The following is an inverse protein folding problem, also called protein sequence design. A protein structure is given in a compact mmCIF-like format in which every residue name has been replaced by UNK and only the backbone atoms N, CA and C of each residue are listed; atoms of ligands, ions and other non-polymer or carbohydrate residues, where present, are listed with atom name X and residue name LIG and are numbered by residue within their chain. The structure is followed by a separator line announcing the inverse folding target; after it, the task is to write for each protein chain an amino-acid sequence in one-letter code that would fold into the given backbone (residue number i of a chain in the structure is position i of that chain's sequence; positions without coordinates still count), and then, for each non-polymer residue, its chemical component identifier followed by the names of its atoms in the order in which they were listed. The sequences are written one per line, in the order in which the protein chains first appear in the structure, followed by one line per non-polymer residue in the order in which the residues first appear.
data_IF_421064058246
#
_entry.id   IF_421064058246
#
_cell.length_a   1.000
_cell.length_b   1.000
_cell.length_c   1.000
_cell.angle_alpha   90.00
_cell.angle_beta   90.00
_cell.angle_gamma   90.00
#
_symmetry.space_group_name_H-M   'P 1'
#
loop_
_entity.id
_entity.type
_entity.pdbx_description
1 polymer ?
#
# COMPACT_ATOMS: atom_id res chain seq x y z
N UNK A 1 -16.51 1.79 -2.25
CA UNK A 1 -15.09 3.34 -2.11
C UNK A 1 -14.02 2.07 -2.62
N UNK A 2 -13.19 1.76 -1.95
CA UNK A 2 -12.12 0.86 -2.42
C UNK A 2 -11.84 -0.12 -3.83
N UNK A 3 -13.27 -0.92 -3.10
CA UNK A 3 -13.53 -1.78 -4.41
C UNK A 3 -13.81 -1.10 -5.42
N UNK A 4 -15.18 -0.32 -5.42
CA UNK A 4 -15.08 0.59 -6.47
C UNK A 4 -13.98 0.99 -7.62
N UNK A 5 -13.18 1.66 -6.88
CA UNK A 5 -11.83 2.33 -7.24
C UNK A 5 -10.97 1.17 -8.04
N UNK A 6 -10.64 -0.36 -7.35
CA UNK A 6 -10.03 -1.32 -8.15
C UNK A 6 -10.59 -1.69 -8.93
N UNK A 7 -11.92 -2.02 -8.83
CA UNK A 7 -12.85 -2.58 -10.54
C UNK A 7 -12.91 -1.50 -11.64
N UNK A 8 -12.89 -0.50 -11.32
CA UNK A 8 -12.34 0.46 -12.32
C UNK A 8 -11.20 0.82 -13.02
N UNK A 9 -10.26 0.37 -11.89
CA UNK A 9 -8.59 0.48 -12.14
C UNK A 9 -8.56 -1.18 -13.04
N UNK A 10 -9.67 -2.18 -13.13
CA UNK A 10 -8.99 -3.44 -13.68
C UNK A 10 -8.49 -4.14 -12.91
N UNK A 11 -8.78 -3.84 -11.64
CA UNK A 11 -8.28 -4.94 -10.92
C UNK A 11 -8.81 -5.95 -10.12
N UNK A 12 -8.83 -7.22 -9.90
CA UNK A 12 -9.34 -8.29 -9.57
C UNK A 12 -9.61 -8.40 -8.16
N UNK A 13 -10.72 -8.05 -7.55
CA UNK A 13 -11.15 -8.63 -6.00
C UNK A 13 -10.91 -9.73 -5.36
N UNK A 14 -9.66 -10.30 -5.24
CA UNK A 14 -9.89 -11.67 -4.74
C UNK A 14 -10.23 -12.16 -3.65
N UNK A 15 -10.52 -11.60 -2.56
CA UNK A 15 -10.67 -11.63 -1.01
C UNK A 15 -10.82 -9.90 -0.43
N UNK A 16 -11.77 -10.36 0.51
CA UNK A 16 -12.06 -9.09 1.41
C UNK A 16 -12.93 -9.52 2.82
N UNK A 17 -12.22 -8.51 3.85
CA UNK A 17 -12.25 -9.24 5.13
C UNK A 17 -12.27 -7.99 6.23
N UNK A 18 -13.22 -7.67 6.98
CA UNK A 18 -13.36 -6.93 7.92
C UNK A 18 -12.66 -7.47 9.17
N UNK A 19 -11.80 -6.68 9.92
CA UNK A 19 -11.05 -6.70 10.63
C UNK A 19 -10.49 -6.06 12.21
N UNK A 20 -11.13 -6.63 12.96
CA UNK A 20 -10.57 -5.45 14.55
C UNK A 20 -9.19 -5.23 14.38
N UNK A 21 -9.38 -3.99 15.19
CA UNK A 21 -7.79 -2.77 15.12
C UNK A 21 -6.87 -3.88 16.35
N UNK A 22 -6.72 -4.99 15.77
CA UNK A 22 -5.80 -5.85 16.73
C UNK A 22 -4.29 -6.24 15.55
N UNK A 23 -3.69 -6.12 15.96
CA UNK A 23 -2.07 -6.24 15.70
C UNK A 23 -2.25 -7.79 14.85
N UNK A 24 -2.47 -8.62 15.64
CA UNK A 24 -2.24 -10.08 14.95
C UNK A 24 -3.44 -10.41 13.99
N UNK A 25 -4.83 -9.92 14.07
CA UNK A 25 -5.38 -10.46 13.26
C UNK A 25 -5.67 -9.62 12.22
N UNK A 26 -4.82 -8.26 12.24
CA UNK A 26 -4.96 -7.84 11.00
C UNK A 26 -3.67 -8.48 10.32
N UNK A 27 -2.01 -8.77 10.83
CA UNK A 27 -1.06 -9.70 10.30
C UNK A 27 -1.72 -11.06 9.72
N UNK A 28 -2.00 -11.63 10.58
CA UNK A 28 -3.03 -13.32 10.08
C UNK A 28 -3.52 -12.98 8.72
N UNK A 29 -4.91 -11.80 8.23
CA UNK A 29 -5.19 -11.73 7.35
C UNK A 29 -4.30 -11.34 5.97
N UNK A 30 -3.44 -10.17 6.61
CA UNK A 30 -2.20 -9.72 4.82
C UNK A 30 -2.16 -11.19 4.48
N UNK A 31 -1.33 -12.08 5.43
CA UNK A 31 -0.64 -13.28 5.02
C UNK A 31 -1.80 -14.29 4.20
N UNK A 32 -2.51 -14.63 4.86
CA UNK A 32 -3.81 -15.37 4.02
C UNK A 32 -3.77 -14.99 2.92
N UNK A 33 -4.11 -12.86 2.51
CA UNK A 33 -4.32 -12.57 1.41
C UNK A 33 -3.22 -12.62 0.54
N UNK A 34 -1.90 -12.60 0.76
CA UNK A 34 -1.06 -12.83 0.15
C UNK A 34 -0.68 -14.43 -0.03
N UNK A 35 -0.86 -15.40 0.66
CA UNK A 35 -1.10 -16.90 0.18
C UNK A 35 -1.90 -16.87 -0.99
N UNK A 36 -3.08 -16.55 -0.76
CA UNK A 36 -4.33 -16.62 -1.95
C UNK A 36 -4.33 -15.73 -3.00
N UNK A 37 -2.92 -15.12 -3.20
CA UNK A 37 -2.14 -14.74 -4.43
C UNK A 37 -2.46 -13.14 -4.53
N UNK A 38 -3.10 -12.57 -3.76
CA UNK A 38 -3.55 -11.32 -4.00
C UNK A 38 -2.31 -10.64 -3.78
N UNK A 39 -1.39 -10.20 -5.06
CA UNK A 39 -0.66 -8.81 -5.85
C UNK A 39 -0.65 -7.88 -4.98
N UNK A 40 -1.53 -7.50 -4.87
CA UNK A 40 -2.16 -5.82 -4.18
C UNK A 40 -2.96 -5.94 -2.73
N UNK A 41 -2.58 -5.74 -1.89
CA UNK A 41 -3.71 -5.76 -0.67
C UNK A 41 -4.01 -4.09 -0.07
N UNK A 42 -4.77 -3.88 -0.02
CA UNK A 42 -4.98 -2.28 0.43
C UNK A 42 -5.93 -2.53 2.28
N UNK A 43 -5.32 -2.05 2.58
CA UNK A 43 -6.13 -2.05 3.94
C UNK A 43 -6.57 -0.73 4.24
N UNK A 44 -7.63 -0.09 4.83
CA UNK A 44 -8.16 1.32 5.43
C UNK A 44 -8.62 1.40 7.13
N UNK A 45 -8.01 2.30 7.19
CA UNK A 45 -8.11 2.63 8.86
C UNK A 45 -7.12 2.24 9.72
N UNK A 46 -6.92 2.70 10.95
CA UNK A 46 -6.13 2.10 12.21
C UNK A 46 -5.04 3.13 11.85
N UNK A 47 -4.34 3.99 11.20
CA UNK A 47 -3.19 4.44 10.59
C UNK A 47 -3.23 6.02 11.39
N UNK A 48 -4.01 6.49 12.14
CA UNK A 48 -3.94 7.41 13.44
C UNK A 48 -3.02 7.71 14.44
N UNK A 49 -3.04 7.98 15.27
CA UNK A 49 -2.39 8.44 16.30
C UNK A 49 -3.17 7.53 17.87
N UNK A 50 -4.43 7.20 17.68
CA UNK A 50 -5.15 6.25 18.52
C UNK A 50 -4.36 5.53 19.31
N UNK A 51 -4.60 4.99 20.36
CA UNK A 51 -4.08 4.00 21.06
C UNK A 51 -5.09 2.21 20.57
N UNK A 52 -5.54 2.46 19.68
CA UNK A 52 -6.14 1.15 18.75
C UNK A 52 -5.58 1.48 17.10
N UNK A 53 -5.06 2.35 16.99
CA UNK A 53 -4.59 2.79 15.64
C UNK A 53 -2.97 1.97 15.25
N UNK A 54 -3.19 0.65 15.00
CA UNK A 54 -2.23 -0.12 15.02
C UNK A 54 -1.67 -0.30 13.92
N UNK A 55 -2.68 -0.62 12.56
CA UNK A 55 -2.20 -1.12 11.32
C UNK A 55 -0.91 -0.88 10.62
N UNK A 56 -0.10 0.74 10.96
CA UNK A 56 1.12 0.86 10.48
C UNK A 56 2.06 -0.53 11.25
N UNK A 57 1.82 -0.67 12.36
CA UNK A 57 2.99 -1.83 13.51
C UNK A 57 2.62 -3.05 12.49
N UNK A 58 1.47 -3.38 12.59
CA UNK A 58 0.83 -4.83 12.39
C UNK A 58 1.82 -5.03 10.67
N UNK A 59 1.57 -3.82 9.68
CA UNK A 59 2.45 -3.94 8.78
C UNK A 59 4.06 -4.45 8.97
N UNK A 60 4.52 -3.36 10.24
CA UNK A 60 5.98 -3.49 10.15
C UNK A 60 6.41 -4.68 10.66
N UNK A 61 5.53 -5.35 11.63
CA UNK A 61 5.92 -6.67 12.18
C UNK A 61 6.07 -7.52 11.12
N UNK A 62 5.31 -7.86 10.27
CA UNK A 62 5.63 -8.94 8.80
C UNK A 62 6.00 -8.44 7.64
N UNK A 63 6.80 -7.11 7.47
CA UNK A 63 6.79 -6.92 6.07
C UNK A 63 8.48 -7.26 5.62
N UNK A 64 8.77 -7.65 4.74
CA UNK A 64 10.10 -7.94 4.43
C UNK A 64 10.90 -6.30 3.89
N UNK A 65 10.23 -5.32 3.49
CA UNK A 65 10.78 -4.46 2.63
C UNK A 65 9.86 -3.06 2.91
N UNK A 66 10.05 -1.87 3.78
CA UNK A 66 9.02 -0.69 3.63
C UNK A 66 9.44 0.32 2.50
N UNK A 67 8.34 0.77 2.21
CA UNK A 67 8.56 1.51 0.71
C UNK A 67 8.46 2.88 1.70
N UNK A 68 9.02 3.57 2.03
CA UNK A 68 8.63 4.93 2.68
C UNK A 68 8.24 6.33 1.92
N UNK A 69 9.06 6.04 0.61
CA UNK A 69 8.16 7.11 -0.59
C UNK A 69 6.49 7.08 -0.85
N UNK A 70 5.83 5.87 -0.89
CA UNK A 70 4.51 5.85 -0.62
C UNK A 70 3.62 6.73 0.53
N UNK A 71 4.49 6.79 1.39
CA UNK A 71 3.81 7.12 3.15
C UNK A 71 3.98 8.47 2.23
N UNK A 72 5.29 9.33 2.20
CA UNK A 72 5.65 10.50 2.51
C UNK A 72 5.15 10.84 1.18
N UNK A 73 4.49 10.50 0.05
CA UNK A 73 3.92 10.83 -1.41
C UNK A 73 2.49 11.16 -0.80
N UNK A 74 1.71 10.42 -0.23
CA UNK A 74 0.79 9.90 0.33
C UNK A 74 0.52 11.31 1.38
N UNK A 75 1.42 11.29 2.53
CA UNK A 75 1.28 12.55 3.18
C UNK A 75 1.52 13.68 2.25
N UNK A 76 2.16 13.54 1.85
CA UNK A 76 2.65 15.34 0.97
C UNK A 76 1.39 16.05 0.30
N UNK A 77 0.95 14.98 -0.65
CA UNK A 77 -0.59 15.06 -1.42
C UNK A 77 -1.13 16.01 -0.79
N UNK A 78 -1.50 15.14 0.39
CA UNK A 78 -2.67 14.92 1.50
C UNK A 78 -2.56 16.51 2.15
N UNK A 79 -1.11 16.85 2.66
CA UNK A 79 -1.37 18.12 3.34
C UNK A 79 -1.83 19.28 2.74
N UNK A 80 -1.79 19.34 0.95
CA UNK A 80 -2.43 20.44 -0.05
C UNK A 80 -4.09 20.64 0.44
N UNK A 81 -4.65 19.64 1.21
CA UNK A 81 -6.05 19.45 1.28
C UNK A 81 -6.10 19.99 2.71
N UNK A 82 -5.48 19.11 3.66
CA UNK A 82 -5.67 19.38 5.28
C UNK A 82 -4.65 19.40 5.80
N UNK A 83 -4.13 20.09 6.77
CA UNK A 83 -2.99 20.22 7.14
C UNK A 83 -2.79 18.90 8.66
N UNK A 84 -3.64 18.60 8.83
CA UNK A 84 -4.13 17.44 9.19
C UNK A 84 -3.02 16.22 9.27
N UNK A 85 -3.10 16.13 7.98
CA UNK A 85 -2.53 14.73 7.36
C UNK A 85 -1.21 14.37 7.44
N UNK A 86 -0.58 14.93 8.30
CA UNK A 86 1.03 15.02 8.77
C UNK A 86 0.87 13.95 10.12
N UNK A 87 -0.26 13.73 10.62
CA UNK A 87 -0.88 12.99 11.68
C UNK A 87 -1.06 11.78 11.15
N UNK A 88 -1.15 11.41 10.38
CA UNK A 88 -1.09 9.79 9.28
C UNK A 88 0.08 8.84 9.30
N UNK A 89 -0.12 8.08 9.77
CA UNK A 89 1.10 6.85 9.58
C UNK A 89 1.09 5.62 9.05
N UNK A 90 -0.06 6.36 7.32
CA UNK A 90 -0.12 5.58 6.31
C UNK A 90 1.66 5.27 5.86
N UNK A 91 1.33 3.68 4.91
CA UNK A 91 2.39 3.73 4.73
C UNK A 91 2.37 2.17 3.71
N UNK A 92 3.45 2.13 2.58
CA UNK A 92 3.16 0.50 1.81
C UNK A 92 4.54 -0.43 2.48
N UNK A 93 4.72 -1.40 2.44
CA UNK A 93 5.41 -2.39 2.35
C UNK A 93 5.46 -3.67 1.30
N UNK A 94 6.44 -4.19 1.55
CA UNK A 94 6.43 -6.22 0.91
C UNK A 94 5.94 -6.88 1.91
N UNK A 95 5.32 -7.85 2.09
CA UNK A 95 4.82 -8.61 2.22
C UNK A 95 4.25 -10.35 1.91
N UNK A 96 5.16 -11.24 1.94
CA UNK A 96 5.57 -11.98 0.58
C UNK A 96 5.68 -11.60 -0.52
N UNK A 97 4.73 -12.09 -1.08
CA UNK A 97 5.00 -11.26 -2.74
C UNK A 97 3.73 -10.13 -3.03
N UNK A 98 3.13 -9.82 -1.63
CA UNK A 98 2.18 -8.39 -1.81
C UNK A 98 2.98 -7.23 -1.78
N UNK A 99 2.33 -6.43 -2.55
CA UNK A 99 2.32 -4.54 -1.92
C UNK A 99 1.08 -4.68 -1.12
N UNK A 100 1.69 -4.23 -0.04
CA UNK A 100 0.54 -3.43 1.06
C UNK A 100 0.48 -1.76 1.29
N UNK A 101 -0.53 -1.64 1.11
CA UNK A 101 -0.46 0.07 1.15
C UNK A 101 -1.90 0.68 2.36
N UNK A 102 -1.53 0.52 3.52
CA UNK A 102 -1.96 1.36 4.31
C UNK A 102 -2.89 2.38 4.34
N UNK A 103 -4.16 2.80 4.09
CA UNK A 103 -4.84 3.71 3.78
C UNK A 103 -5.29 4.47 4.86
N UNK A 104 -6.06 5.76 5.18
CA UNK A 104 -6.65 6.37 5.75
C UNK A 104 -8.30 5.91 6.49
N UNK A 105 -8.64 5.71 7.20
CA UNK A 105 -9.96 5.19 7.44
C UNK A 105 -11.21 5.91 6.94
N UNK A 106 -11.32 7.16 6.80
CA UNK A 106 -12.11 7.87 5.85
C UNK A 106 -12.29 7.42 4.27
N UNK A 107 -13.96 7.00 4.36
CA UNK A 107 -13.59 6.65 2.50
C UNK A 107 -12.88 7.26 1.58
N UNK A 108 -13.65 9.15 1.83
CA UNK A 108 -12.72 9.63 0.46
C UNK A 108 -11.14 9.88 0.72
N UNK A 109 -11.01 9.53 2.21
CA UNK A 109 -9.34 10.48 2.56
C UNK A 109 -8.59 8.61 1.59
N UNK A 110 -9.55 7.54 2.15
CA UNK A 110 -8.82 6.58 1.46
C UNK A 110 -8.51 6.14 0.09
N UNK A 111 -9.62 6.63 -0.88
CA UNK A 111 -9.48 6.75 -2.29
C UNK A 111 -8.80 8.23 -2.89
N UNK A 112 -8.75 9.07 -2.02
CA UNK A 112 -7.78 10.33 -2.82
C UNK A 112 -6.37 9.89 -2.54
N UNK A 113 -6.05 9.48 -1.33
CA UNK A 113 -4.54 8.88 -0.98
C UNK A 113 -4.16 7.90 -1.62
N UNK A 114 -5.06 6.57 -2.09
CA UNK A 114 -4.57 5.78 -3.48
C UNK A 114 -4.39 6.49 -4.66
N UNK A 115 -5.09 7.20 -5.02
CA UNK A 115 -4.79 8.32 -6.54
C UNK A 115 -3.40 8.57 -6.28
N UNK A 116 -3.28 9.44 -5.26
CA UNK A 116 -1.72 10.17 -5.34
C UNK A 116 -0.41 8.81 -5.77
N UNK A 117 -0.52 7.72 -5.10
CA UNK A 117 0.14 6.61 -5.68
C UNK A 117 -0.19 5.80 -6.23
N UNK A 118 -1.07 6.06 -7.01
CA UNK A 118 -1.77 4.88 -7.87
C UNK A 118 -0.95 4.35 -9.49
N UNK A 119 -0.05 5.22 -9.74
CA UNK A 119 0.99 5.15 -10.85
C UNK A 119 1.71 4.14 -10.42
N UNK A 120 2.50 4.19 -9.57
CA UNK A 120 3.58 2.93 -8.98
C UNK A 120 2.99 1.84 -8.56
N UNK A 121 2.10 1.43 -8.60
CA UNK A 121 1.15 -0.01 -7.86
C UNK A 121 1.31 -0.91 -9.14
N UNK A 122 1.18 -0.65 -10.46
CA UNK A 122 1.11 -1.71 -11.35
C UNK A 122 2.80 -2.51 -11.51
N UNK A 123 3.89 -1.62 -11.36
CA UNK A 123 4.92 -1.90 -11.15
C UNK A 123 5.44 -2.51 -10.08
N UNK A 124 5.56 -1.59 -8.81
CA UNK A 124 5.53 -2.41 -7.45
C UNK A 124 4.78 -3.98 -7.23
N UNK A 125 3.77 -3.99 -8.32
CA UNK A 125 3.15 -5.49 -7.89
C UNK A 125 3.95 -6.51 -8.57
N UNK A 126 4.33 -6.14 -9.83
CA UNK A 126 5.23 -6.67 -11.02
C UNK A 126 6.57 -7.11 -9.98
N UNK A 127 7.34 -6.18 -9.28
CA UNK A 127 8.34 -6.43 -8.93
C UNK A 127 8.26 -7.37 -8.10
N UNK A 128 7.22 -6.83 -6.47
CA UNK A 128 6.89 -7.68 -5.52
C UNK A 128 6.65 -9.61 -5.97
N UNK A 129 6.14 -9.47 -7.53
CA UNK A 129 5.76 -11.02 -7.79
C UNK A 129 6.95 -11.70 -8.56
N UNK A 130 7.99 -10.90 -8.73
CA UNK A 130 9.25 -11.20 -9.24
C UNK A 130 9.12 -11.65 -10.66
N UNK A 131 7.59 -10.67 -11.34
CA UNK A 131 7.51 -10.96 -12.75
C UNK A 131 8.14 -10.51 -13.59
N UNK A 132 9.10 -10.91 -15.00
CA UNK A 132 10.05 -9.91 -16.00
C UNK A 132 8.95 -8.80 -15.62
N UNK A 133 9.68 -7.11 -15.28
CA UNK A 133 9.39 -5.98 -16.22
C UNK A 133 10.09 -5.80 -16.77
N UNK A 134 9.48 -5.44 -18.10
CA UNK A 134 9.97 -4.56 -19.65
C UNK A 134 9.61 -2.59 -18.95
N UNK A 135 10.73 -2.46 -18.05
CA UNK A 135 11.29 -0.71 -18.47
C UNK A 135 11.40 -0.90 -19.96
N UNK A 136 10.48 -0.09 -20.48
CA UNK A 136 10.76 0.73 -21.67
C UNK A 136 11.21 2.65 -21.31
N UNK A 137 12.86 2.26 -20.61
CA UNK A 137 13.81 3.68 -20.53
C UNK A 137 13.61 3.74 -21.92
N UNK A 138 12.85 5.21 -22.25
CA UNK A 138 13.32 5.91 -23.28
C UNK A 138 14.86 7.29 -22.79
N UNK A 139 15.82 6.23 -22.39
CA UNK A 139 16.31 7.28 -21.79
C UNK A 139 17.76 6.43 -22.57
N UNK A 140 19.11 7.11 -23.00
CA UNK A 140 20.46 6.36 -23.33
C UNK A 140 21.08 5.59 -22.81
N UNK A 141 21.66 4.87 -23.07
CA UNK A 141 22.73 4.50 -21.81
C UNK A 141 24.07 5.19 -21.35
N UNK A 142 23.57 5.26 -19.95
CA UNK A 142 25.10 5.52 -19.26
C UNK A 142 25.64 4.21 -18.62
N UNK A 143 26.43 3.51 -18.87
CA UNK A 143 27.05 2.26 -17.89
C UNK A 143 27.23 2.74 -16.84
N UNK A 144 26.52 2.38 -15.43
CA UNK A 144 27.09 2.61 -14.41
C UNK A 144 27.17 1.28 -13.70
N UNK A 145 27.97 0.41 -13.47
CA UNK A 145 28.20 -0.15 -12.74
C UNK A 145 28.20 0.46 -11.49
N UNK A 146 27.62 0.04 -10.15
CA UNK A 146 26.87 0.39 -8.94
C UNK A 146 26.61 -0.82 -8.28
N UNK A 147 27.22 -1.86 -7.37
CA UNK A 147 27.09 -2.94 -6.79
C UNK A 147 25.57 -3.68 -6.67
#
# INVERSE_FOLDING_TARGET
ALKEVAQKAGWHVLAEAIVPDNATRIQETIRSFSQQGCGLILTTGGTGIGPRDVTPEAIRGIMRVELPGFGEVMRAESMKITPNSILSRNLAAIVGHALVIALPGKPSGAVECLGFVHGAIPHGVALAQETPTSYKSEAASVGCHSL
#
